data_IF_220046351706
#
_entry.id   IF_220046351706
#
_cell.length_a   1.000
_cell.length_b   1.000
_cell.length_c   1.000
_cell.angle_alpha   90.00
_cell.angle_beta   90.00
_cell.angle_gamma   90.00
#
_symmetry.space_group_name_H-M   'P 1'
#
loop_
_entity.id
_entity.type
_entity.pdbx_description
1 polymer ?
#
# COMPACT_ATOMS: atom_id res chain seq x y z
N UNK A 1 -1.42 26.01 26.59
CA UNK A 1 0.66 25.37 26.17
C UNK A 1 0.94 24.07 26.54
N UNK A 2 0.08 23.55 27.27
CA UNK A 2 0.21 22.14 27.88
C UNK A 2 0.06 21.33 26.52
N UNK A 3 -0.76 21.20 25.19
CA UNK A 3 -1.08 20.72 24.15
C UNK A 3 -0.28 20.75 23.18
N UNK A 4 1.27 21.92 23.05
CA UNK A 4 2.05 21.90 22.78
C UNK A 4 3.38 21.05 22.92
N UNK A 5 3.48 21.15 24.19
CA UNK A 5 4.45 20.59 24.81
C UNK A 5 4.67 18.74 24.96
N UNK A 6 3.20 18.34 24.81
CA UNK A 6 3.15 17.23 25.13
C UNK A 6 3.02 16.59 23.24
N UNK A 7 2.72 17.23 21.81
CA UNK A 7 2.93 17.10 21.11
C UNK A 7 4.32 16.94 20.26
N UNK A 8 5.08 17.70 20.70
CA UNK A 8 6.21 17.91 20.51
C UNK A 8 7.32 16.38 21.20
N UNK A 9 7.14 16.17 22.22
CA UNK A 9 7.32 14.82 23.24
C UNK A 9 7.20 13.47 22.44
N UNK A 10 5.43 13.46 21.71
CA UNK A 10 5.39 12.44 20.63
C UNK A 10 5.90 12.41 19.58
N UNK A 11 6.08 13.42 18.67
CA UNK A 11 6.96 13.56 17.81
C UNK A 11 8.28 12.59 17.55
N UNK A 12 9.15 13.00 18.52
CA UNK A 12 10.54 12.54 18.84
C UNK A 12 10.08 10.99 19.03
N UNK A 13 9.48 10.64 20.17
CA UNK A 13 9.14 9.01 20.44
C UNK A 13 8.64 8.95 18.96
N UNK A 14 7.48 9.62 18.47
CA UNK A 14 7.47 8.61 17.08
C UNK A 14 8.56 8.18 16.19
N UNK A 15 9.15 9.55 15.94
CA UNK A 15 10.16 9.63 15.28
C UNK A 15 11.71 8.37 15.44
N UNK A 16 11.52 8.17 16.74
CA UNK A 16 12.60 7.25 17.17
C UNK A 16 12.12 5.45 16.81
N UNK A 17 10.54 5.52 16.98
CA UNK A 17 10.15 4.53 16.66
C UNK A 17 10.18 4.07 15.54
N UNK A 18 9.71 4.78 14.12
CA UNK A 18 10.13 4.86 12.78
C UNK A 18 11.48 4.59 12.41
N UNK A 19 12.48 5.29 12.85
CA UNK A 19 14.27 5.00 12.59
C UNK A 19 14.18 3.39 13.01
N UNK A 20 13.66 3.36 13.95
CA UNK A 20 14.20 1.70 14.36
C UNK A 20 13.38 0.26 13.64
N UNK A 21 12.23 1.05 12.81
CA UNK A 21 11.41 -0.23 12.17
C UNK A 21 12.26 0.45 10.56
N UNK A 22 12.59 1.58 10.25
CA UNK A 22 12.73 1.68 8.81
C UNK A 22 14.15 1.53 8.06
N UNK A 23 15.13 1.32 9.77
CA UNK A 23 16.56 1.80 9.62
C UNK A 23 17.56 2.98 9.37
N UNK A 24 16.55 3.75 8.77
CA UNK A 24 17.26 5.01 7.99
C UNK A 24 16.38 6.38 8.71
N UNK A 25 17.15 6.92 8.69
CA UNK A 25 16.58 8.73 9.73
C UNK A 25 16.12 9.59 8.52
N UNK A 26 16.12 9.61 7.59
CA UNK A 26 15.14 10.37 6.17
C UNK A 26 14.00 9.80 5.98
N UNK A 27 13.92 8.72 5.55
CA UNK A 27 12.93 8.05 6.10
C UNK A 27 11.55 8.10 6.88
N UNK A 28 12.25 7.52 7.65
CA UNK A 28 11.84 7.83 9.41
C UNK A 28 10.97 9.41 9.52
N UNK A 29 11.88 10.68 9.03
CA UNK A 29 11.50 11.91 8.97
C UNK A 29 10.35 12.20 8.28
N UNK A 30 10.17 11.65 7.01
CA UNK A 30 9.44 11.76 6.27
C UNK A 30 7.78 11.04 6.75
N UNK A 31 7.88 9.82 6.98
CA UNK A 31 6.84 9.15 7.22
C UNK A 31 6.40 9.84 8.71
N UNK A 32 7.50 10.67 9.48
CA UNK A 32 6.85 11.52 11.16
C UNK A 32 5.68 12.18 10.41
N UNK A 33 6.52 13.44 8.80
CA UNK A 33 5.76 14.02 8.68
C UNK A 33 4.62 14.22 7.97
N UNK A 34 4.32 12.58 7.38
CA UNK A 34 2.97 12.52 6.81
C UNK A 34 2.39 11.99 7.78
N UNK A 35 2.87 11.26 9.14
CA UNK A 35 1.54 10.99 9.85
C UNK A 35 0.88 11.81 10.36
N UNK A 36 1.97 12.94 10.64
CA UNK A 36 1.21 14.86 10.83
C UNK A 36 0.34 15.12 10.07
N UNK A 37 1.06 15.46 8.44
CA UNK A 37 -0.33 15.80 7.77
C UNK A 37 -1.71 15.21 7.84
N UNK A 38 -1.64 13.73 7.48
CA UNK A 38 -2.60 12.42 7.55
C UNK A 38 -3.82 13.11 8.95
N UNK A 39 -3.05 13.61 9.67
CA UNK A 39 -3.74 13.68 11.08
C UNK A 39 -4.09 14.96 11.16
N UNK A 40 -3.65 16.11 10.72
CA UNK A 40 -3.98 17.41 10.45
C UNK A 40 -5.19 17.77 9.24
N UNK A 41 -4.98 16.76 8.50
CA UNK A 41 -6.13 16.63 7.35
C UNK A 41 -7.33 16.09 7.84
N UNK A 42 -7.49 15.27 8.61
CA UNK A 42 -9.02 15.02 9.56
C UNK A 42 -9.07 15.56 10.68
N UNK A 43 -8.89 16.50 10.95
CA UNK A 43 -9.29 17.46 12.26
C UNK A 43 -10.57 17.68 12.41
N UNK A 44 -11.64 17.17 11.08
CA UNK A 44 -12.67 18.11 11.18
C UNK A 44 -13.85 16.80 12.18
N UNK A 45 -13.09 15.73 12.07
CA UNK A 45 -14.15 14.41 13.14
C UNK A 45 -13.94 15.14 14.56
N UNK A 46 -15.35 14.54 14.82
CA UNK A 46 -15.40 14.47 16.36
C UNK A 46 -14.46 14.21 17.32
N UNK A 47 -13.77 14.73 18.37
CA UNK A 47 -12.74 13.98 19.37
C UNK A 47 -12.48 13.00 19.29
N UNK A 48 -11.42 12.49 18.87
CA UNK A 48 -10.98 11.19 19.19
C UNK A 48 -10.30 10.78 20.37
N UNK A 49 -11.05 9.77 20.84
CA UNK A 49 -11.24 9.18 22.23
C UNK A 49 -10.00 8.54 22.68
N UNK A 50 -8.73 8.49 21.76
CA UNK A 50 -7.11 8.14 21.88
C UNK A 50 -6.84 8.50 20.77
N UNK A 51 -6.26 10.04 20.55
CA UNK A 51 -4.92 10.60 19.47
C UNK A 51 -3.77 9.57 19.53
N UNK A 52 -3.99 9.24 20.55
CA UNK A 52 -1.73 8.10 20.52
C UNK A 52 -2.31 7.04 19.54
N UNK A 53 -3.40 6.07 19.73
CA UNK A 53 -3.91 5.04 19.61
C UNK A 53 -4.01 5.33 18.01
N UNK A 54 -4.54 6.08 17.59
CA UNK A 54 -5.42 7.07 16.34
C UNK A 54 -3.48 7.29 15.54
N UNK A 55 -2.64 7.67 16.11
CA UNK A 55 -1.15 8.05 15.38
C UNK A 55 -0.29 6.70 15.21
N UNK A 56 -0.86 6.12 16.16
CA UNK A 56 0.00 4.60 16.31
C UNK A 56 -0.69 3.66 14.79
N UNK A 57 -1.68 4.05 14.77
CA UNK A 57 -2.00 3.41 13.32
C UNK A 57 -2.06 4.03 11.86
N UNK A 58 -1.84 5.22 11.91
CA UNK A 58 -1.63 5.72 10.60
C UNK A 58 -0.01 5.52 10.72
N UNK A 59 0.79 5.80 11.77
CA UNK A 59 2.25 5.33 11.28
C UNK A 59 2.17 4.12 11.08
N UNK A 60 1.81 3.21 11.70
CA UNK A 60 1.85 1.94 11.29
C UNK A 60 1.54 1.54 10.23
N UNK A 61 0.46 2.44 8.99
CA UNK A 61 0.20 1.82 7.68
C UNK A 61 0.87 2.27 7.09
N UNK A 62 1.37 3.49 7.11
CA UNK A 62 2.51 4.09 6.25
C UNK A 62 3.73 3.67 6.14
N UNK A 63 4.21 2.75 7.51
CA UNK A 63 5.14 1.70 7.41
C UNK A 63 4.90 0.55 6.52
N UNK A 64 4.33 0.26 6.53
CA UNK A 64 3.49 -0.97 6.05
C UNK A 64 3.75 -0.43 4.33
N UNK A 65 3.34 0.73 4.42
CA UNK A 65 3.06 0.60 2.17
C UNK A 65 4.86 1.22 2.14
N UNK A 66 5.74 1.72 2.71
CA UNK A 66 6.67 2.11 2.22
C UNK A 66 7.22 0.80 2.29
N UNK A 67 6.99 -0.25 3.19
CA UNK A 67 8.08 -1.51 2.88
C UNK A 67 7.46 -1.84 1.81
N UNK A 68 6.44 -2.05 1.40
CA UNK A 68 5.68 -2.59 0.18
C UNK A 68 6.17 -2.08 -1.17
N UNK A 69 6.31 -0.22 -0.99
CA UNK A 69 6.69 0.26 -2.08
C UNK A 69 8.31 -0.51 -2.19
N UNK A 70 9.47 -0.35 -1.13
CA UNK A 70 10.16 -0.61 -2.23
C UNK A 70 10.50 -2.79 -2.17
N UNK A 71 9.75 -3.69 -1.79
CA UNK A 71 9.69 -4.66 -2.69
C UNK A 71 8.57 -4.59 -3.88
N UNK A 72 8.02 -3.74 -4.19
CA UNK A 72 7.71 -3.73 -5.62
C UNK A 72 8.94 -3.11 -6.50
N UNK A 73 9.39 -2.01 -5.77
CA UNK A 73 10.68 -1.56 -6.43
C UNK A 73 12.04 -2.16 -6.68
N UNK A 74 11.87 -3.33 -6.03
CA UNK A 74 13.15 -4.16 -5.77
C UNK A 74 12.75 -5.29 -6.79
N UNK A 75 11.75 -5.45 -7.15
CA UNK A 75 10.88 -6.60 -7.57
C UNK A 75 10.91 -6.12 -9.25
N UNK A 76 10.61 -5.08 -9.21
CA UNK A 76 11.25 -4.30 -10.43
C UNK A 76 12.58 -4.37 -11.17
N UNK A 77 13.22 -3.45 -10.31
CA UNK A 77 14.55 -3.86 -10.77
C UNK A 77 15.15 -4.77 -11.01
N UNK A 78 14.72 -6.36 -10.40
CA UNK A 78 15.36 -7.22 -10.49
C UNK A 78 14.86 -7.96 -12.04
N UNK A 79 13.70 -7.60 -12.57
CA UNK A 79 12.76 -8.34 -13.92
C UNK A 79 13.71 -7.01 -14.79
N UNK A 80 14.51 -5.82 -14.63
CA UNK A 80 14.83 -4.65 -15.65
C UNK A 80 16.11 -5.80 -16.09
N UNK A 81 17.06 -6.87 -15.29
CA UNK A 81 18.17 -7.55 -15.27
C UNK A 81 17.87 -8.09 -16.61
N UNK A 82 16.89 -8.84 -16.79
CA UNK A 82 16.75 -9.57 -17.91
C UNK A 82 16.64 -8.86 -18.64
N UNK A 83 15.99 -7.56 -18.82
CA UNK A 83 15.90 -6.30 -20.10
C UNK A 83 16.97 -5.97 -20.67
N UNK A 84 17.27 -6.55 -22.55
CA UNK A 84 18.01 -6.09 -23.36
C UNK A 84 18.44 -4.45 -22.99
N UNK A 85 19.58 -4.15 -22.66
CA UNK A 85 20.05 -2.45 -22.94
C UNK A 85 19.17 -1.53 -23.82
N UNK A 86 18.71 -2.02 -25.04
CA UNK A 86 18.25 -1.33 -26.13
C UNK A 86 16.85 -1.16 -26.07
N UNK A 87 16.20 -1.90 -24.65
CA UNK A 87 15.11 -1.59 -24.12
C UNK A 87 14.87 -0.71 -23.45
N UNK A 88 15.71 -0.23 -22.66
CA UNK A 88 15.89 0.83 -21.49
C UNK A 88 15.02 1.86 -21.37
N UNK A 89 14.08 1.83 -20.30
CA UNK A 89 13.50 2.86 -20.23
C UNK A 89 13.82 4.12 -20.11
N UNK A 90 13.21 5.50 -19.83
CA UNK A 90 13.64 6.32 -19.46
C UNK A 90 13.17 6.88 -18.20
N UNK A 91 14.27 7.16 -16.88
CA UNK A 91 13.85 7.59 -15.83
C UNK A 91 12.90 7.87 -15.02
N UNK A 92 12.19 8.67 -16.22
CA UNK A 92 10.88 9.68 -16.00
C UNK A 92 10.07 8.27 -16.25
N UNK A 93 9.87 7.64 -17.79
CA UNK A 93 8.78 6.70 -17.14
C UNK A 93 9.21 5.43 -16.58
N UNK A 94 9.94 4.92 -16.18
CA UNK A 94 10.32 4.16 -14.80
C UNK A 94 9.82 4.71 -13.78
N UNK A 95 10.01 5.89 -12.91
CA UNK A 95 9.05 6.57 -12.02
C UNK A 95 7.95 6.45 -12.40
N UNK A 96 7.23 6.83 -13.38
CA UNK A 96 5.78 6.66 -13.52
C UNK A 96 5.54 5.18 -13.68
N UNK A 97 5.95 4.28 -14.20
CA UNK A 97 5.55 2.68 -13.85
C UNK A 97 5.44 2.16 -12.60
N UNK A 98 6.56 2.45 -11.59
CA UNK A 98 6.63 2.12 -10.04
C UNK A 98 5.26 2.91 -9.81
N UNK A 99 5.14 4.03 -10.22
CA UNK A 99 4.10 5.09 -8.81
C UNK A 99 2.41 4.09 -9.82
N UNK A 100 2.72 3.76 -10.93
CA UNK A 100 1.14 2.92 -11.56
C UNK A 100 1.43 1.69 -10.81
N UNK A 101 2.59 1.40 -10.82
CA UNK A 101 2.72 -0.57 -9.72
C UNK A 101 2.63 -0.37 -8.21
N UNK A 102 2.37 0.72 -8.20
CA UNK A 102 2.06 0.66 -6.29
C UNK A 102 0.75 1.28 -6.19
N UNK A 103 0.32 2.07 -6.75
CA UNK A 103 -1.28 2.50 -6.78
C UNK A 103 -2.39 1.19 -7.32
N UNK A 104 -1.72 0.44 -7.89
CA UNK A 104 -2.61 -0.87 -8.35
C UNK A 104 -2.33 -1.52 -7.18
N UNK A 105 -1.23 -1.92 -6.91
CA UNK A 105 -1.49 -2.80 -5.45
C UNK A 105 -1.78 -1.92 -4.41
N UNK A 106 -2.15 -0.80 -4.06
CA UNK A 106 -2.69 -0.17 -2.80
C UNK A 106 -4.32 -0.48 -3.47
N UNK A 107 -4.92 -0.13 -4.50
CA UNK A 107 -6.14 -0.62 -5.24
C UNK A 107 -6.83 -2.35 -4.78
N UNK A 108 -5.31 -2.86 -4.88
CA UNK A 108 -6.07 -4.58 -4.71
C UNK A 108 -6.08 -5.08 -3.26
N UNK A 109 -5.11 -3.96 -2.11
CA UNK A 109 -5.11 -4.32 -0.82
C UNK A 109 -6.31 -3.70 -0.35
N UNK A 110 -7.09 -2.91 -1.20
CA UNK A 110 -8.95 -2.56 -0.46
C UNK A 110 -9.64 -4.01 -0.96
N UNK A 111 -9.42 -5.19 -1.10
CA UNK A 111 -9.97 -6.19 -2.04
C UNK A 111 -10.09 -7.11 -0.45
N UNK A 112 -10.79 -8.12 -0.24
CA UNK A 112 -10.57 -9.05 0.79
C UNK A 112 -9.73 -10.06 0.51
N UNK A 113 -9.05 -10.33 1.23
CA UNK A 113 -7.31 -10.95 1.16
C UNK A 113 -7.37 -12.11 0.24
N UNK A 114 -9.02 -13.22 0.31
CA UNK A 114 -8.88 -14.04 -0.72
C UNK A 114 -9.55 -13.93 -2.09
N UNK A 115 -10.46 -12.48 -2.25
CA UNK A 115 -10.53 -12.08 -3.50
C UNK A 115 -9.33 -11.53 -3.99
N UNK A 116 -8.38 -10.92 -3.33
CA UNK A 116 -7.04 -10.56 -4.05
C UNK A 116 -6.09 -11.78 -5.01
N UNK A 117 -6.34 -13.03 -3.56
CA UNK A 117 -5.44 -13.91 -3.99
C UNK A 117 -6.28 -14.65 -5.33
N UNK A 118 -7.16 -14.90 -5.45
CA UNK A 118 -8.40 -15.63 -6.30
C UNK A 118 -7.57 -14.29 -7.88
N UNK A 119 -7.93 -13.14 -7.11
CA UNK A 119 -7.83 -12.46 -8.43
C UNK A 119 -6.52 -12.90 -9.44
N UNK A 120 -5.24 -12.72 -8.61
CA UNK A 120 -4.15 -12.36 -9.25
C UNK A 120 -3.55 -13.94 -9.46
N UNK A 121 -4.28 -15.11 -9.24
CA UNK A 121 -4.27 -16.26 -9.02
C UNK A 121 -4.86 -16.59 -10.55
N UNK A 122 -6.12 -15.81 -10.93
CA UNK A 122 -6.98 -15.82 -12.61
C UNK A 122 -5.88 -15.11 -13.69
N UNK A 123 -5.09 -13.63 -13.34
CA UNK A 123 -5.13 -12.77 -13.91
C UNK A 123 -3.57 -13.27 -14.42
N UNK A 124 -2.33 -13.70 -13.19
CA UNK A 124 -1.08 -13.62 -13.24
C UNK A 124 -0.72 -15.51 -14.07
N UNK A 125 -1.17 -16.47 -13.12
CA UNK A 125 -1.05 -17.47 -12.98
C UNK A 125 -2.25 -18.27 -14.39
N UNK A 126 -3.20 -17.58 -14.67
CA UNK A 126 -4.06 -18.31 -15.87
C UNK A 126 -4.64 -19.28 -15.43
N UNK A 127 -5.01 -19.87 -14.24
CA UNK A 127 -5.64 -20.75 -13.17
C UNK A 127 -7.21 -20.63 -13.64
N UNK A 128 -7.57 -21.84 -13.43
CA UNK A 128 -9.26 -21.99 -13.75
C UNK A 128 -10.11 -21.61 -12.42
N UNK A 129 -11.31 -20.92 -12.60
CA UNK A 129 -11.81 -20.66 -11.06
C UNK A 129 -12.13 -22.12 -10.38
N UNK A 130 -12.00 -23.36 -11.13
CA UNK A 130 -11.83 -24.25 -10.29
C UNK A 130 -10.76 -25.02 -9.60
N UNK A 131 -10.12 -24.53 -10.43
CA UNK A 131 -8.57 -24.84 -9.51
C UNK A 131 -8.19 -23.80 -8.42
N UNK A 132 -8.59 -22.33 -8.65
CA UNK A 132 -8.65 -21.56 -7.75
C UNK A 132 -9.29 -21.76 -6.44
N UNK A 133 -10.60 -22.01 -6.74
CA UNK A 133 -11.47 -22.84 -5.74
C UNK A 133 -10.70 -23.99 -4.66
N UNK A 134 -10.19 -24.58 -5.19
CA UNK A 134 -9.45 -25.64 -4.28
C UNK A 134 -8.68 -25.57 -3.59
N UNK A 135 -8.06 -24.51 -4.47
CA UNK A 135 -6.24 -24.03 -3.75
C UNK A 135 -6.79 -23.03 -2.19
N UNK A 136 -8.20 -22.30 -2.53
CA UNK A 136 -8.05 -21.23 -1.65
C UNK A 136 -8.92 -22.03 -0.75
N UNK A 137 -9.89 -22.94 -0.56
CA UNK A 137 -10.81 -23.84 -0.08
C UNK A 137 -11.91 -23.02 0.04
N UNK A 138 -12.85 -22.76 -1.34
CA UNK A 138 -13.79 -22.29 -1.38
C UNK A 138 -14.40 -23.00 -2.65
N UNK A 139 -16.06 -22.64 -2.49
CA UNK A 139 -16.68 -23.27 -3.95
C UNK A 139 -16.07 -22.07 -5.38
N UNK A 140 -16.67 -22.72 -6.28
CA UNK A 140 -16.55 -22.04 -7.21
C UNK A 140 -17.38 -20.96 -7.67
N UNK A 141 -18.56 -20.63 -7.06
CA UNK A 141 -19.87 -19.64 -6.82
C UNK A 141 -18.69 -18.55 -5.97
N UNK A 142 -18.21 -18.68 -5.21
CA UNK A 142 -17.30 -17.84 -3.92
C UNK A 142 -16.18 -17.21 -5.13
N UNK A 143 -15.69 -17.50 -6.24
CA UNK A 143 -14.46 -16.87 -6.63
C UNK A 143 -15.16 -16.04 -7.77
N UNK A 144 -16.22 -16.95 -8.34
CA UNK A 144 -16.92 -15.98 -9.55
C UNK A 144 -17.87 -14.25 -8.77
N UNK A 145 -17.87 -14.27 -7.58
CA UNK A 145 -18.45 -13.10 -6.58
C UNK A 145 -16.91 -12.50 -6.12
N UNK A 146 -16.11 -12.91 -5.63
CA UNK A 146 -14.40 -11.91 -5.61
C UNK A 146 -13.88 -11.74 -6.99
N UNK A 147 -14.09 -12.64 -7.89
CA UNK A 147 -13.87 -12.13 -9.24
C UNK A 147 -14.25 -10.28 -9.92
N UNK A 148 -15.68 -10.91 -9.88
CA UNK A 148 -16.52 -9.63 -9.73
C UNK A 148 -15.90 -8.38 -9.23
N UNK A 149 -16.32 -8.39 -7.75
CA UNK A 149 -15.84 -7.59 -6.85
C UNK A 149 -14.50 -6.99 -7.03
N UNK A 150 -13.27 -7.62 -7.52
CA UNK A 150 -12.49 -6.99 -7.73
C UNK A 150 -12.08 -6.62 -9.41
N UNK A 151 -12.80 -7.05 -10.37
CA UNK A 151 -12.82 -6.27 -11.34
C UNK A 151 -13.61 -4.94 -11.55
N UNK A 152 -15.03 -4.71 -10.54
CA UNK A 152 -15.62 -3.26 -9.93
C UNK A 152 -14.55 -2.76 -9.13
N UNK A 153 -13.26 -2.92 -8.56
CA UNK A 153 -12.59 -2.32 -7.91
C UNK A 153 -11.47 -1.53 -9.28
N UNK A 154 -10.73 -2.56 -9.90
CA UNK A 154 -10.33 -1.87 -10.83
C UNK A 154 -11.18 -1.11 -12.21
N UNK A 155 -12.35 -1.87 -12.75
CA UNK A 155 -12.88 -0.48 -13.33
C UNK A 155 -13.12 0.98 -12.36
N UNK A 156 -13.44 0.98 -10.76
CA UNK A 156 -13.47 2.50 -10.19
C UNK A 156 -11.61 3.05 -10.23
N UNK A 157 -10.91 2.52 -10.18
CA UNK A 157 -9.39 2.91 -10.14
C UNK A 157 -9.02 3.71 -11.46
N UNK A 158 -9.63 2.69 -12.69
CA UNK A 158 -9.56 3.78 -14.27
C UNK A 158 -10.57 4.58 -14.74
N UNK A 159 -11.37 4.90 -13.81
CA UNK A 159 -12.45 5.92 -13.57
C UNK A 159 -11.59 7.20 -13.31
N UNK A 160 -10.94 6.60 -12.10
CA UNK A 160 -10.14 8.24 -10.96
C UNK A 160 -9.02 8.50 -11.48
N UNK A 161 -8.38 7.50 -12.63
CA UNK A 161 -6.80 7.80 -13.11
C UNK A 161 -7.49 7.78 -14.83
N UNK A 162 -8.13 7.76 -15.41
CA UNK A 162 -7.77 8.25 -16.67
C UNK A 162 -8.81 9.74 -17.37
#
# INVERSE_FOLDING_TARGET
DCLLSRGLGDVYKRQGWLRGKLGNAFDAADLTHDTFERLLSQLDRPMLRDPRAYLATIAHGLVVNHWRRLEIERAYLDTLLLVPESLAQSPEERALLLETLCEIDAMLDRLNPKARTAFLMAQLDGLTYGDIAQRIGVSERMIKKYMVQAMLHCLQFAEEHL
#
